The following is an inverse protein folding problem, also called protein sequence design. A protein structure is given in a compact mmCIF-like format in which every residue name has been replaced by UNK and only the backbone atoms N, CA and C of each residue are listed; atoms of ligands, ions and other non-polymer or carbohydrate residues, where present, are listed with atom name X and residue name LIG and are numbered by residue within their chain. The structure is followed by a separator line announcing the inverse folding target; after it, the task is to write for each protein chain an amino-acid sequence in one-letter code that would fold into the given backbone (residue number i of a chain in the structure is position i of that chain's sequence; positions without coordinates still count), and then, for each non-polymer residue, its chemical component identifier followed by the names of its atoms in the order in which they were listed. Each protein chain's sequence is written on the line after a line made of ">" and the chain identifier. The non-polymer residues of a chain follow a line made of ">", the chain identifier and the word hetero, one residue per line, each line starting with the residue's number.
data_IF_959244676463
#
_entry.id   IF_959244676463
#
_cell.length_a   1.000
_cell.length_b   1.000
_cell.length_c   1.000
_cell.angle_alpha   90.00
_cell.angle_beta   90.00
_cell.angle_gamma   90.00
#
_symmetry.space_group_name_H-M   'P 1'
#
loop_
_entity.id
_entity.type
_entity.pdbx_description
1 polymer ?
#
# COMPACT_ATOMS: atom_id res chain seq x y z
N UNK A 1 0.13 -25.50 -10.37
CA UNK A 1 0.29 -24.30 -10.63
C UNK A 1 1.62 -23.54 -9.18
N UNK A 2 2.75 -23.81 -9.95
CA UNK A 2 4.09 -23.61 -9.00
C UNK A 2 3.96 -22.13 -8.38
N UNK A 3 4.77 -22.04 -7.72
CA UNK A 3 5.16 -21.64 -6.10
C UNK A 3 5.55 -20.11 -7.01
N UNK A 4 6.19 -19.96 -7.91
CA UNK A 4 6.05 -18.28 -8.52
C UNK A 4 5.43 -18.09 -9.23
N UNK A 5 4.22 -18.78 -9.93
CA UNK A 5 2.92 -18.42 -10.45
C UNK A 5 2.28 -18.11 -9.55
N UNK A 6 1.89 -18.42 -8.22
CA UNK A 6 1.08 -18.02 -7.13
C UNK A 6 1.58 -16.52 -6.50
N UNK A 7 3.17 -16.56 -6.29
CA UNK A 7 4.00 -14.89 -5.79
C UNK A 7 3.30 -14.12 -6.81
N UNK A 8 3.57 -14.72 -8.30
CA UNK A 8 3.34 -13.21 -9.16
C UNK A 8 2.08 -13.28 -9.44
N UNK A 9 1.09 -13.85 -8.75
CA UNK A 9 -0.09 -13.92 -8.44
C UNK A 9 -0.86 -12.79 -7.50
N UNK A 10 -0.02 -12.87 -6.25
CA UNK A 10 -0.08 -12.17 -5.12
C UNK A 10 0.06 -10.65 -5.36
N UNK A 11 1.41 -10.61 -5.90
CA UNK A 11 1.86 -9.47 -6.91
C UNK A 11 1.31 -8.44 -7.72
N UNK A 12 0.32 -8.99 -8.19
CA UNK A 12 -0.36 -8.70 -9.23
C UNK A 12 -1.37 -7.96 -8.45
N UNK A 13 -2.20 -8.53 -7.84
CA UNK A 13 -3.11 -7.97 -7.19
C UNK A 13 -2.83 -7.17 -6.23
N UNK A 14 -1.66 -7.44 -5.21
CA UNK A 14 -0.99 -6.08 -4.72
C UNK A 14 -0.78 -4.62 -5.62
N UNK A 15 0.03 -4.55 -6.43
CA UNK A 15 -0.24 -3.58 -7.43
C UNK A 15 -1.79 -2.85 -7.67
N UNK A 16 -2.26 -3.28 -8.26
CA UNK A 16 -4.07 -3.24 -7.99
C UNK A 16 -4.39 -2.99 -7.00
N UNK A 17 -4.11 -3.51 -5.96
CA UNK A 17 -4.69 -2.50 -4.60
C UNK A 17 -3.91 -1.38 -4.41
N UNK A 18 -2.35 -1.00 -4.67
CA UNK A 18 -2.37 -0.17 -4.54
C UNK A 18 -2.35 0.99 -5.10
N UNK A 19 -2.66 0.35 -6.49
CA UNK A 19 -3.26 1.69 -7.52
C UNK A 19 -4.70 1.84 -7.28
N UNK A 20 -5.33 1.32 -6.80
CA UNK A 20 -6.51 1.54 -6.23
C UNK A 20 -7.07 2.81 -5.44
N UNK A 21 -5.79 2.59 -3.97
CA UNK A 21 -5.43 3.51 -3.02
C UNK A 21 -4.90 4.41 -3.28
N UNK A 22 -4.24 4.92 -4.39
CA UNK A 22 -3.65 5.77 -5.34
C UNK A 22 -5.31 6.59 -6.18
N UNK A 23 -5.69 5.89 -6.76
CA UNK A 23 -7.39 6.67 -7.47
C UNK A 23 -7.74 7.03 -5.99
N UNK A 24 -8.27 6.52 -4.70
CA UNK A 24 -8.86 6.88 -3.52
C UNK A 24 -7.81 8.40 -2.80
N UNK A 25 -6.83 8.04 -2.79
CA UNK A 25 -6.34 9.46 -2.85
C UNK A 25 -6.29 10.69 -3.19
N UNK A 26 -5.91 10.44 -4.74
CA UNK A 26 -6.70 11.52 -5.63
C UNK A 26 -8.26 11.92 -5.34
N UNK A 27 -8.73 11.12 -5.59
CA UNK A 27 -10.47 12.07 -5.29
C UNK A 27 -10.57 12.76 -3.41
N UNK A 28 -10.02 12.08 -2.86
CA UNK A 28 -10.07 12.81 -1.30
C UNK A 28 -9.73 14.02 -1.75
N UNK A 29 -8.21 13.89 -2.19
CA UNK A 29 -7.62 15.36 -2.35
C UNK A 29 -8.50 16.18 -3.21
N UNK A 30 -8.79 15.66 -4.19
CA UNK A 30 -9.62 17.01 -5.15
C UNK A 30 -10.86 17.58 -4.34
N UNK A 31 -11.39 16.39 -3.45
CA UNK A 31 -12.60 17.01 -2.69
C UNK A 31 -11.89 17.75 -1.46
N UNK A 32 -11.09 17.83 -0.80
CA UNK A 32 -10.81 18.33 0.24
C UNK A 32 -10.32 19.86 -0.68
N UNK A 33 -9.80 20.01 -1.61
CA UNK A 33 -9.36 21.01 -2.16
C UNK A 33 -11.10 22.03 -2.89
N UNK A 34 -11.76 21.41 -3.36
CA UNK A 34 -13.15 21.94 -3.36
C UNK A 34 -14.07 22.36 -2.29
N UNK A 35 -13.84 21.65 -0.84
CA UNK A 35 -14.49 21.81 0.17
C UNK A 35 -13.84 23.37 0.68
N UNK A 36 -12.11 23.58 0.43
CA UNK A 36 -11.47 24.45 0.83
C UNK A 36 -11.92 25.92 0.16
N UNK A 37 -11.83 25.45 -1.53
CA UNK A 37 -12.18 26.40 -2.17
C UNK A 37 -14.11 27.32 -1.51
N UNK A 38 -14.69 26.34 -1.61
CA UNK A 38 -16.07 26.76 -0.91
C UNK A 38 -16.56 27.85 0.12
N UNK A 39 -15.15 26.72 1.34
CA UNK A 39 -15.03 27.90 2.26
C UNK A 39 -14.37 28.92 2.53
N UNK A 40 -13.37 29.43 1.56
CA UNK A 40 -12.79 30.39 0.77
C UNK A 40 -13.71 31.47 0.74
N UNK A 41 -14.85 30.62 -0.27
CA UNK A 41 -15.35 31.66 -1.30
C UNK A 41 -16.31 32.50 0.24
N UNK A 42 -17.13 31.98 1.17
CA UNK A 42 -18.44 32.02 1.84
C UNK A 42 -17.53 32.94 3.03
N UNK A 43 -16.36 33.12 2.99
CA UNK A 43 -15.58 34.10 4.29
C UNK A 43 -15.14 32.96 5.62
N UNK A 44 -15.06 31.76 5.48
CA UNK A 44 -14.53 30.74 6.41
C UNK A 44 -13.08 30.86 6.39
N UNK A 45 -12.42 31.34 6.27
CA UNK A 45 -10.69 31.58 6.16
C UNK A 45 -10.11 30.66 7.26
N UNK A 46 -11.10 30.26 8.15
CA UNK A 46 -9.84 29.40 9.18
C UNK A 46 -10.22 27.92 8.83
N UNK A 47 -10.74 27.62 8.13
CA UNK A 47 -11.51 26.07 7.63
C UNK A 47 -10.72 26.19 6.40
N UNK A 48 -10.63 26.87 5.58
CA UNK A 48 -9.68 26.65 4.37
C UNK A 48 -8.45 26.83 4.44
N UNK A 49 -7.89 27.23 5.31
CA UNK A 49 -6.84 26.99 5.90
C UNK A 49 -6.29 25.95 6.53
N UNK A 50 -7.51 25.28 7.63
CA UNK A 50 -7.02 24.03 8.15
C UNK A 50 -7.07 22.75 6.50
N UNK A 51 -7.97 23.03 5.70
CA UNK A 51 -8.41 22.59 4.66
C UNK A 51 -6.77 22.38 4.07
N UNK A 52 -5.82 22.84 3.90
CA UNK A 52 -4.45 23.45 3.30
C UNK A 52 -3.64 21.80 3.65
N UNK A 53 -3.56 21.95 5.38
CA UNK A 53 -3.29 20.98 6.18
C UNK A 53 -3.40 19.64 5.91
N UNK A 54 -4.79 19.74 5.69
CA UNK A 54 -5.27 17.93 5.58
C UNK A 54 -5.02 17.62 3.49
N UNK A 55 -4.93 18.91 2.91
CA UNK A 55 -4.32 18.53 1.61
C UNK A 55 -2.96 17.97 1.92
N UNK A 56 -1.85 18.21 2.76
CA UNK A 56 -0.34 18.48 2.97
C UNK A 56 -0.53 16.69 3.40
N UNK A 57 -1.52 16.72 4.39
CA UNK A 57 -1.73 15.28 5.00
C UNK A 57 -1.94 14.25 3.46
N UNK A 58 -2.88 14.40 2.99
CA UNK A 58 -3.35 13.59 1.87
C UNK A 58 -1.86 13.46 0.99
N UNK A 59 -0.75 14.37 0.56
CA UNK A 59 0.49 14.18 -0.18
C UNK A 59 0.95 13.59 0.62
N UNK A 60 1.11 13.70 2.15
CA UNK A 60 1.92 12.48 2.82
C UNK A 60 1.94 11.04 2.34
N UNK A 61 0.24 10.83 2.25
CA UNK A 61 -0.27 9.71 2.05
C UNK A 61 -0.24 8.85 0.85
N UNK A 62 -0.40 9.61 -0.33
CA UNK A 62 0.34 9.45 -1.46
C UNK A 62 1.71 9.33 -1.53
N UNK A 63 2.73 9.85 -1.13
CA UNK A 63 4.29 9.50 -1.13
C UNK A 63 4.32 8.60 -0.65
N UNK A 64 3.94 8.01 0.75
CA UNK A 64 3.65 6.67 1.22
C UNK A 64 3.15 5.51 -0.10
N UNK A 65 2.00 5.82 -0.63
CA UNK A 65 1.70 4.44 -1.58
C UNK A 65 2.26 4.72 -2.60
N UNK A 66 3.68 5.67 -3.36
CA UNK A 66 4.44 5.55 -4.12
C UNK A 66 5.72 4.56 -3.80
N UNK A 67 6.35 5.05 -2.16
CA UNK A 67 7.03 3.66 -1.49
C UNK A 67 6.17 2.31 -1.82
N UNK A 68 5.06 2.28 -1.33
CA UNK A 68 4.69 0.39 -1.57
C UNK A 68 4.42 0.33 -2.94
N UNK A 69 4.45 0.83 -3.68
CA UNK A 69 4.34 0.57 -5.00
C UNK A 69 5.35 0.06 -5.81
N UNK A 70 6.88 1.26 -5.63
CA UNK A 70 8.09 0.73 -5.61
C UNK A 70 8.85 -0.76 -5.14
N UNK A 71 8.69 -1.01 -3.78
CA UNK A 71 8.46 -1.96 -3.16
C UNK A 71 8.06 -2.73 -4.02
N UNK A 72 6.46 -3.49 -4.28
CA UNK A 72 6.02 -4.08 -5.05
C UNK A 72 6.58 -4.48 -6.22
N UNK A 73 7.22 -3.79 -6.92
CA UNK A 73 7.87 -3.09 -8.30
C UNK A 73 9.18 -4.18 -8.11
N UNK A 74 9.60 -4.00 -7.37
CA UNK A 74 11.59 -4.61 -6.76
C UNK A 74 10.91 -6.08 -6.42
N UNK A 75 9.94 -6.49 -5.66
CA UNK A 75 9.38 -8.12 -5.44
C UNK A 75 9.26 -9.10 -6.78
N UNK A 76 8.59 -8.05 -7.87
CA UNK A 76 8.04 -8.44 -9.21
C UNK A 76 8.91 -8.98 -9.94
N UNK A 77 9.79 -7.88 -9.71
CA UNK A 77 11.36 -7.91 -11.05
C UNK A 77 12.18 -9.06 -10.29
N UNK A 78 12.46 -9.09 -8.69
CA UNK A 78 12.49 -10.22 -8.12
C UNK A 78 12.53 -11.33 -8.76
N UNK A 79 10.97 -11.65 -8.44
CA UNK A 79 10.68 -13.01 -9.01
C UNK A 79 10.57 -13.29 -10.05
N UNK A 80 10.34 -12.42 -11.03
CA UNK A 80 10.78 -12.65 -12.28
C UNK A 80 12.19 -13.05 -12.64
N UNK A 81 13.25 -12.71 -12.51
CA UNK A 81 14.58 -12.91 -12.03
C UNK A 81 15.08 -14.26 -11.73
N UNK A 82 13.97 -14.92 -11.11
CA UNK A 82 14.16 -16.49 -10.84
C UNK A 82 13.82 -17.25 -12.04
N UNK A 83 15.08 -18.11 -12.83
CA UNK A 83 14.75 -19.02 -13.45
C UNK A 83 14.14 -20.23 -13.44
N UNK A 84 13.39 -20.61 -14.76
CA UNK A 84 12.31 -21.63 -14.60
C UNK A 84 12.65 -22.91 -14.05
N UNK A 85 14.26 -23.10 -14.50
CA UNK A 85 14.38 -24.64 -14.15
C UNK A 85 16.02 -24.23 -13.26
N UNK A 86 15.38 -23.14 -12.36
CA UNK A 86 16.16 -22.75 -11.02
C UNK A 86 16.54 -23.90 -9.93
N UNK A 87 17.81 -24.26 -9.85
CA UNK A 87 18.56 -25.18 -9.04
C UNK A 87 17.68 -24.65 -7.35
N UNK A 88 18.06 -25.33 -6.67
CA UNK A 88 17.36 -25.31 -5.11
C UNK A 88 17.71 -23.88 -4.48
N UNK A 89 19.47 -23.87 -4.84
CA UNK A 89 20.33 -22.66 -4.40
C UNK A 89 20.00 -21.35 -5.25
N UNK A 90 19.67 -21.54 -6.06
CA UNK A 90 19.06 -20.28 -7.21
C UNK A 90 17.82 -19.91 -6.87
N UNK A 91 16.99 -20.63 -6.81
CA UNK A 91 15.62 -20.51 -5.78
C UNK A 91 15.38 -19.73 -4.64
N UNK A 92 16.69 -20.50 -3.52
CA UNK A 92 16.55 -19.77 -2.04
C UNK A 92 17.12 -17.97 -2.47
N UNK A 93 18.05 -17.90 -3.63
CA UNK A 93 18.64 -17.25 -3.40
C UNK A 93 17.91 -16.11 -3.95
N UNK A 94 17.42 -16.21 -5.30
CA UNK A 94 16.21 -15.58 -6.46
C UNK A 94 15.08 -14.93 -5.02
N UNK A 95 14.33 -15.66 -4.22
CA UNK A 95 13.45 -15.75 -3.50
C UNK A 95 13.81 -14.63 -2.36
N UNK A 96 15.12 -14.52 -1.95
CA UNK A 96 15.28 -13.45 -0.63
C UNK A 96 15.07 -12.23 -0.44
N UNK A 97 15.27 -11.68 -1.97
CA UNK A 97 14.89 -10.18 -2.05
C UNK A 97 13.54 -9.63 -2.07
N UNK A 98 12.48 -10.94 -2.57
CA UNK A 98 11.20 -11.16 -2.60
C UNK A 98 10.62 -11.37 -1.64
N UNK A 99 11.26 -11.72 -0.57
CA UNK A 99 10.86 -11.60 0.86
C UNK A 99 10.77 -10.34 2.08
N UNK A 100 12.34 -9.87 1.43
CA UNK A 100 12.34 -8.32 1.95
C UNK A 100 11.39 -7.54 1.50
N UNK A 101 11.61 -7.35 -0.03
CA UNK A 101 10.28 -6.59 -0.61
C UNK A 101 9.11 -6.35 0.02
N UNK A 102 8.35 -7.60 -0.02
CA UNK A 102 6.90 -8.12 0.37
C UNK A 102 7.03 -7.58 1.87
N UNK A 103 8.09 -7.73 2.75
CA UNK A 103 8.22 -7.14 3.93
C UNK A 103 8.29 -5.53 4.28
N UNK A 104 8.98 -4.79 3.49
CA UNK A 104 9.08 -3.59 3.35
C UNK A 104 7.56 -3.00 3.01
N UNK A 105 6.54 -3.51 1.70
CA UNK A 105 5.82 -3.01 1.27
C UNK A 105 4.96 -3.14 2.50
N UNK A 106 4.37 -4.53 3.42
CA UNK A 106 3.99 -4.57 4.11
C UNK A 106 3.80 -3.45 5.71
N UNK A 107 4.83 -3.19 6.08
CA UNK A 107 6.07 -2.10 7.21
C UNK A 107 5.21 -0.70 6.48
N UNK A 108 5.59 -0.28 5.33
CA UNK A 108 5.37 1.32 5.07
C UNK A 108 3.70 1.25 4.34
N UNK A 109 3.49 -0.19 4.05
CA UNK A 109 1.54 0.19 4.02
C UNK A 109 0.70 0.42 5.16
N UNK A 110 1.47 -0.09 6.69
CA UNK A 110 1.17 0.06 7.96
C UNK A 110 1.29 1.39 8.04
N UNK A 111 2.51 2.04 8.16
CA UNK A 111 2.61 3.38 8.01
C UNK A 111 1.81 4.34 6.98
N UNK A 112 0.91 4.34 5.84
CA UNK A 112 0.45 4.88 5.76
C UNK A 112 -0.99 4.67 5.83
N UNK A 113 -1.62 3.22 6.49
CA UNK A 113 -2.57 3.57 7.24
C UNK A 113 -2.52 4.23 8.63
N UNK A 114 -1.39 3.99 9.67
CA UNK A 114 -1.55 5.36 10.41
C UNK A 114 -1.42 6.66 9.98
N UNK A 115 -1.48 7.20 8.86
CA UNK A 115 -1.28 8.89 8.63
C UNK A 115 -2.69 8.85 7.70
N UNK A 116 -3.19 8.00 7.24
CA UNK A 116 -4.88 8.06 6.89
C UNK A 116 -5.58 8.08 8.17
N UNK A 117 -5.53 7.83 9.48
CA UNK A 117 -6.25 8.09 10.49
C UNK A 117 -5.64 9.37 10.96
N UNK A 118 -4.42 9.78 11.25
CA UNK A 118 -4.00 11.26 11.31
C UNK A 118 -4.90 11.97 10.86
N UNK A 119 -5.30 11.69 9.16
CA UNK A 119 -5.54 12.65 8.25
C UNK A 119 -6.92 12.51 8.55
N UNK A 120 -7.67 11.73 9.03
CA UNK A 120 -9.11 11.45 9.24
C UNK A 120 -9.13 12.18 10.96
N UNK A 121 -8.36 12.17 11.76
CA UNK A 121 -8.39 13.03 13.31
C UNK A 121 -8.76 14.76 12.34
N UNK A 122 -7.78 14.98 11.30
CA UNK A 122 -7.86 16.61 11.18
C UNK A 122 -8.69 17.17 10.53
N UNK A 123 -9.63 16.04 9.59
CA UNK A 123 -10.50 16.38 9.04
C UNK A 123 -11.80 16.60 10.22
N UNK A 124 -12.09 15.69 11.00
CA UNK A 124 -12.96 15.85 11.96
C UNK A 124 -12.81 17.04 12.50
N UNK A 125 -11.46 17.36 13.23
CA UNK A 125 -11.33 18.43 13.74
C UNK A 125 -11.41 19.92 13.01
N UNK A 126 -10.98 20.36 11.83
CA UNK A 126 -11.32 21.49 10.96
C UNK A 126 -12.86 21.95 11.02
N UNK A 127 -13.56 20.21 10.59
CA UNK A 127 -14.87 20.67 9.83
C UNK A 127 -15.66 20.19 11.14
N UNK A 128 -15.11 20.49 12.30
CA UNK A 128 -15.94 20.45 13.37
C UNK A 128 -17.85 21.16 13.40
N UNK A 129 -19.16 21.31 13.05
CA UNK A 129 -19.64 21.96 13.27
C UNK A 129 -20.02 22.02 11.76
N UNK A 130 -19.23 21.67 10.78
CA UNK A 130 -19.62 21.72 9.34
C UNK A 130 -20.28 20.15 9.23
N UNK A 131 -19.68 19.69 7.54
CA UNK A 131 -20.10 18.10 7.29
C UNK A 131 -18.42 17.63 6.97
N UNK A 132 -18.21 17.05 7.66
CA UNK A 132 -16.81 15.90 7.75
C UNK A 132 -17.54 15.17 7.07
N UNK A 133 -18.58 14.36 7.01
CA UNK A 133 -18.64 13.33 6.83
C UNK A 133 -18.01 12.23 5.32
N UNK A 134 -18.39 13.41 4.04
CA UNK A 134 -18.31 12.54 2.77
C UNK A 134 -16.20 12.54 2.86
N UNK A 135 -15.78 13.30 3.64
CA UNK A 135 -14.25 13.85 3.25
C UNK A 135 -13.73 12.19 4.75
N UNK A 136 -14.20 12.33 5.32
CA UNK A 136 -13.65 10.78 6.23
C UNK A 136 -14.36 9.56 5.71
N UNK A 137 -15.38 9.92 5.14
CA UNK A 137 -15.97 8.63 4.15
C UNK A 137 -14.73 8.14 3.36
N UNK A 138 -14.44 9.26 2.19
CA UNK A 138 -12.95 8.59 1.21
C UNK A 138 -11.72 8.15 1.90
N UNK A 139 -11.50 8.92 2.77
CA UNK A 139 -10.27 8.58 3.95
C UNK A 139 -10.66 7.24 4.64
N UNK A 140 -11.87 7.04 4.79
CA UNK A 140 -11.50 5.49 5.04
C UNK A 140 -11.98 4.19 4.06
N UNK A 141 -12.05 4.89 2.68
CA UNK A 141 -12.30 3.87 1.85
C UNK A 141 -11.12 3.49 1.52
N UNK A 142 -10.22 4.42 1.51
CA UNK A 142 -8.10 4.11 1.29
C UNK A 142 -8.41 2.93 2.44
N UNK A 143 -8.28 3.28 3.83
CA UNK A 143 -7.90 2.55 4.93
C UNK A 143 -8.65 1.01 4.69
N UNK A 144 -9.45 1.37 4.08
CA UNK A 144 -10.24 -0.46 3.72
C UNK A 144 -9.60 -0.83 2.86
N UNK A 145 -9.10 -0.41 2.25
CA UNK A 145 -8.02 -0.71 0.85
C UNK A 145 -6.70 -1.56 1.25
N UNK A 146 -6.07 -0.17 1.89
CA UNK A 146 -4.98 -0.80 2.67
C UNK A 146 -4.27 -1.88 3.49
N UNK A 147 -5.98 -1.90 4.37
CA UNK A 147 -5.68 -3.21 5.02
C UNK A 147 -6.15 -4.60 3.95
N UNK A 148 -6.58 -4.47 3.25
CA UNK A 148 -5.95 -6.03 2.28
C UNK A 148 -5.14 -5.84 1.77
N UNK A 149 -4.29 -5.02 1.57
CA UNK A 149 -2.89 -4.72 0.83
C UNK A 149 -2.45 -5.38 2.07
N UNK A 150 -2.18 -5.24 3.32
CA UNK A 150 -1.94 -5.52 4.38
C UNK A 150 -1.83 -6.64 4.47
N UNK A 151 -3.25 -7.79 4.44
CA UNK A 151 -3.55 -9.10 4.38
C UNK A 151 -2.54 -9.69 3.18
N UNK A 152 -2.72 -9.24 2.10
CA UNK A 152 -1.89 -10.06 0.72
C UNK A 152 -0.51 -9.95 0.88
N UNK A 153 0.10 -8.94 1.40
CA UNK A 153 1.14 -9.14 1.67
C UNK A 153 1.96 -9.97 2.46
N UNK A 154 1.01 -10.35 3.75
CA UNK A 154 1.18 -11.71 4.40
C UNK A 154 1.17 -13.22 3.76
N UNK A 155 0.08 -13.05 2.71
CA UNK A 155 -0.52 -14.45 1.85
C UNK A 155 0.97 -14.32 0.77
N UNK A 156 1.21 -13.40 0.56
CA UNK A 156 2.81 -13.29 -0.79
C UNK A 156 3.68 -14.24 -0.25
N UNK A 157 3.90 -13.33 1.24
CA UNK A 157 5.34 -13.66 2.29
C UNK A 157 5.20 -15.54 2.34
N UNK A 158 3.70 -15.97 2.85
CA UNK A 158 3.86 -17.53 3.11
C UNK A 158 4.07 -17.94 2.05
N UNK A 159 3.77 -17.87 0.79
CA UNK A 159 4.03 -18.45 -0.70
C UNK A 159 5.60 -18.11 -0.68
N UNK A 160 6.03 -17.11 -0.84
CA UNK A 160 7.74 -17.19 -0.28
C UNK A 160 8.60 -18.18 0.73
N UNK A 161 8.07 -17.93 1.45
CA UNK A 161 8.38 -19.14 2.89
C UNK A 161 8.28 -20.53 2.33
N UNK A 162 7.22 -20.91 1.88
CA UNK A 162 6.61 -22.22 1.31
C UNK A 162 7.57 -22.89 0.38
N UNK A 163 7.99 -21.37 -0.75
CA UNK A 163 8.67 -21.97 -1.78
C UNK A 163 10.54 -22.21 -1.44
N UNK A 164 10.77 -21.23 -0.49
CA UNK A 164 12.13 -21.51 0.51
C UNK A 164 12.15 -22.45 1.03
N UNK A 165 11.73 -23.54 1.54
CA UNK A 165 11.06 -24.25 2.72
C UNK A 165 10.90 -25.58 1.55
N UNK A 166 10.69 -25.48 0.55
CA UNK A 166 10.65 -26.51 -0.25
C UNK A 166 11.88 -26.70 -0.80
N UNK A 167 12.43 -25.87 -1.22
CA UNK A 167 13.57 -25.63 -2.25
C UNK A 167 15.00 -26.47 -1.34
N UNK A 168 14.67 -25.74 -0.08
CA UNK A 168 15.75 -26.30 0.93
C UNK A 168 15.61 -28.14 1.06
N UNK A 169 14.47 -28.53 1.08
CA UNK A 169 14.31 -29.74 1.61
C UNK A 169 14.60 -30.61 0.81
N UNK A 170 14.34 -30.19 -0.87
CA UNK A 170 15.30 -31.28 -2.19
C UNK A 170 16.39 -30.43 -2.42
N UNK A 171 17.17 -29.97 -1.69
CA UNK A 171 18.76 -29.61 -1.79
C UNK A 171 19.43 -30.61 -0.43
N UNK A 172 18.68 -30.89 0.75
CA UNK A 172 18.99 -31.82 1.91
C UNK A 172 18.79 -33.51 1.31
N UNK A 173 18.21 -33.30 0.34
CA UNK A 173 17.76 -35.16 -0.02
C UNK A 173 18.97 -35.23 -1.52
N UNK A 174 19.55 -33.95 -1.80
CA UNK A 174 20.41 -34.82 -2.92
C UNK A 174 21.87 -34.76 -2.58
N UNK A 175 22.22 -35.14 -1.09
CA UNK A 175 23.53 -35.27 -0.42
C UNK A 175 23.95 -36.53 -0.43
#
# INVERSE_FOLDING_TARGET
>A
MSHIEKITGELRALSTGVERAQGLVAAARDQAQEVALRAAGAGFVAVAAGLTRVGSAIAEIQGGLASVSASIGEATKATAAVPREATSQETIAGLAPVQAAVGSARDATAGVIAQVGEAQQLVAMILQGGQPGPLLQSLDGIRQVLVLVVQRTGTARQHVEAAIAEARQLGSSGN
#
